data_IF_909238524219
#
_entry.id   IF_909238524219
#
_cell.length_a   1.000
_cell.length_b   1.000
_cell.length_c   1.000
_cell.angle_alpha   90.00
_cell.angle_beta   90.00
_cell.angle_gamma   90.00
#
_symmetry.space_group_name_H-M   'P 1'
#
loop_
_entity.id
_entity.type
_entity.pdbx_description
1 polymer ?
#
# COMPACT_ATOMS: atom_id res chain seq x y z
N UNK A 1 9.80 9.97 -7.87
CA UNK A 1 8.48 9.22 -8.13
C UNK A 1 8.74 7.79 -7.98
N UNK A 2 8.01 7.05 -6.95
CA UNK A 2 8.49 5.46 -6.78
C UNK A 2 8.15 4.26 -7.66
N UNK A 3 9.34 4.42 -8.13
CA UNK A 3 9.20 3.43 -9.52
C UNK A 3 9.41 1.91 -8.94
N UNK A 4 8.76 0.99 -7.82
CA UNK A 4 8.90 0.16 -7.24
C UNK A 4 8.50 -0.83 -8.90
N UNK A 5 9.88 -1.53 -9.60
CA UNK A 5 10.11 -2.44 -10.52
C UNK A 5 9.01 -3.67 -10.37
N UNK A 6 7.88 -3.78 -11.61
CA UNK A 6 6.86 -4.74 -11.73
C UNK A 6 5.71 -4.42 -10.75
N UNK A 7 5.62 -3.39 -10.31
CA UNK A 7 4.24 -2.35 -9.56
C UNK A 7 3.89 -1.55 -10.26
N UNK A 8 2.18 -1.94 -10.58
CA UNK A 8 1.68 -1.57 -11.25
C UNK A 8 0.36 -0.70 -10.83
N UNK A 9 -0.25 -1.35 -9.35
CA UNK A 9 -1.07 -1.45 -8.53
C UNK A 9 -0.63 -0.86 -7.51
N UNK A 10 -0.45 0.45 -7.16
CA UNK A 10 0.27 0.65 -5.50
C UNK A 10 -1.21 0.85 -4.60
N UNK A 11 -2.12 0.53 -4.83
CA UNK A 11 -3.41 0.77 -3.90
C UNK A 11 -4.31 -0.56 -3.94
N UNK A 12 -4.19 -1.62 -4.40
CA UNK A 12 -4.45 -2.81 -3.80
C UNK A 12 -4.55 -3.06 -2.69
N UNK A 13 -5.55 -4.00 -1.88
CA UNK A 13 -5.16 -4.20 -0.51
C UNK A 13 -4.67 -6.13 -0.31
N UNK A 14 -4.84 -6.77 -1.40
CA UNK A 14 -5.01 -7.82 -1.89
C UNK A 14 -3.36 -7.93 -1.97
N UNK A 15 -2.72 -8.49 -0.82
CA UNK A 15 -1.34 -8.63 -1.44
C UNK A 15 -0.97 -9.70 0.16
N UNK A 16 0.17 -10.43 -0.37
CA UNK A 16 0.85 -11.61 -0.16
C UNK A 16 2.27 -10.88 0.33
N UNK A 17 2.65 -11.17 1.48
CA UNK A 17 3.98 -10.53 2.15
C UNK A 17 4.83 -12.05 2.78
N UNK A 18 6.06 -12.22 2.54
CA UNK A 18 6.91 -12.90 3.32
C UNK A 18 7.33 -11.97 4.15
N UNK A 19 7.57 -12.85 5.40
CA UNK A 19 7.82 -12.68 6.75
C UNK A 19 9.03 -12.01 6.82
N UNK A 20 10.24 -12.45 5.98
CA UNK A 20 11.56 -11.56 5.89
C UNK A 20 11.18 -10.40 5.64
N UNK A 21 10.45 -10.10 4.90
CA UNK A 21 10.31 -8.55 4.41
C UNK A 21 9.40 -7.42 5.63
N UNK A 22 8.65 -8.00 6.10
CA UNK A 22 8.32 -7.58 7.40
C UNK A 22 9.14 -7.37 8.82
N UNK A 23 9.60 -8.53 8.65
CA UNK A 23 10.26 -8.15 10.07
C UNK A 23 11.44 -7.33 9.48
N UNK A 24 12.17 -7.44 8.53
CA UNK A 24 13.02 -6.20 7.97
C UNK A 24 12.39 -4.70 8.07
N UNK A 25 11.00 -4.51 7.49
CA UNK A 25 10.88 -3.38 7.55
C UNK A 25 10.37 -3.06 8.96
N UNK A 26 9.75 -3.90 9.41
CA UNK A 26 9.04 -3.51 11.56
C UNK A 26 10.78 -3.07 12.02
N UNK A 27 11.60 -3.92 12.04
CA UNK A 27 13.20 -3.48 12.53
C UNK A 27 13.87 -2.26 12.51
N UNK A 28 13.70 -1.85 10.89
CA UNK A 28 14.11 -0.21 10.73
C UNK A 28 12.76 0.94 11.15
N UNK A 29 11.36 0.49 11.15
CA UNK A 29 10.41 1.25 11.15
C UNK A 29 9.74 1.52 12.38
N UNK A 30 9.80 -0.02 13.04
CA UNK A 30 8.96 0.24 14.02
C UNK A 30 7.62 0.19 14.35
N UNK A 31 6.71 1.08 15.75
CA UNK A 31 5.43 1.23 15.44
C UNK A 31 5.18 2.39 14.40
N UNK A 32 6.00 2.94 13.92
CA UNK A 32 6.35 3.76 12.99
C UNK A 32 5.89 3.11 11.35
N UNK A 33 5.84 1.66 11.23
CA UNK A 33 5.46 1.03 9.92
C UNK A 33 4.63 1.42 8.96
N UNK A 34 3.53 1.61 9.79
CA UNK A 34 2.02 1.79 9.35
C UNK A 34 1.47 3.19 10.68
N UNK A 35 1.33 4.37 9.56
CA UNK A 35 0.97 5.24 10.02
C UNK A 35 -0.45 6.09 9.86
N UNK A 36 -0.53 5.58 8.33
CA UNK A 36 -2.21 6.32 7.49
C UNK A 36 -3.21 5.13 7.91
N UNK A 37 -4.29 5.75 8.74
CA UNK A 37 -5.68 4.95 8.94
C UNK A 37 -6.50 4.85 7.99
N UNK A 38 -6.17 4.97 6.55
CA UNK A 38 -6.97 5.31 5.47
C UNK A 38 -6.20 4.24 4.31
N UNK A 39 -7.16 3.72 3.57
CA UNK A 39 -6.27 3.60 1.99
C UNK A 39 -4.75 3.69 1.91
N UNK A 40 -4.97 5.03 1.94
CA UNK A 40 -3.16 5.07 1.68
C UNK A 40 -2.12 4.36 2.46
N UNK A 41 -2.50 4.03 3.40
CA UNK A 41 -1.36 3.16 3.85
C UNK A 41 -0.75 1.66 3.34
N UNK A 42 -1.48 1.32 1.85
CA UNK A 42 -1.15 0.42 0.97
C UNK A 42 -0.18 0.88 0.45
N UNK A 43 -0.27 2.74 0.32
CA UNK A 43 1.02 2.76 -0.47
C UNK A 43 2.20 3.06 0.41
N UNK A 44 2.07 3.43 1.66
CA UNK A 44 2.90 3.57 2.72
C UNK A 44 3.93 2.49 2.89
N UNK A 45 3.30 0.94 3.18
CA UNK A 45 3.96 0.34 3.47
C UNK A 45 4.19 -0.54 2.12
N UNK A 46 3.56 -0.09 0.88
CA UNK A 46 4.67 -0.40 -0.31
C UNK A 46 6.17 0.42 -0.36
N UNK A 47 5.93 1.57 -0.01
CA UNK A 47 7.14 2.70 -0.24
C UNK A 47 8.03 2.08 0.92
N UNK A 48 7.35 2.05 1.87
CA UNK A 48 8.61 0.93 3.02
C UNK A 48 9.03 0.12 2.46
N UNK A 49 8.60 -1.28 2.53
CA UNK A 49 9.03 -2.14 1.68
C UNK A 49 9.95 -2.25 1.00
N UNK A 50 9.81 -1.17 -0.49
CA UNK A 50 10.37 -0.69 -1.55
C UNK A 50 12.16 -0.60 -0.63
N UNK A 51 11.40 0.55 0.20
CA UNK A 51 12.95 1.31 1.25
C UNK A 51 13.92 0.15 1.69
N UNK A 52 13.24 -0.84 2.07
CA UNK A 52 13.89 -1.93 3.00
C UNK A 52 14.85 -3.06 1.69
N UNK A 53 14.19 -2.62 0.28
CA UNK A 53 15.10 -3.83 -0.35
C UNK A 53 14.07 -5.01 -0.77
N UNK A 54 13.34 -4.98 -0.35
CA UNK A 54 11.33 -5.92 -0.70
C UNK A 54 11.56 -6.03 -2.42
N UNK A 55 11.46 -7.22 -3.13
CA UNK A 55 11.05 -7.14 -4.27
C UNK A 55 9.84 -7.39 -4.49
N UNK A 56 9.05 -7.01 -5.89
CA UNK A 56 7.94 -6.83 -5.75
C UNK A 56 7.07 -7.65 -7.00
N UNK A 57 6.45 -8.29 -7.45
CA UNK A 57 5.67 -9.03 -8.40
C UNK A 57 4.42 -9.14 -8.36
N UNK A 58 3.45 -9.06 -9.65
CA UNK A 58 2.07 -9.23 -9.71
C UNK A 58 1.37 -10.39 -10.64
N UNK A 59 0.55 -10.72 -9.63
CA UNK A 59 -0.26 -11.96 -9.84
C UNK A 59 -1.80 -11.51 -10.66
N UNK A 60 -1.91 -11.98 -11.76
CA UNK A 60 -2.95 -11.15 -12.22
C UNK A 60 -4.32 -11.97 -11.89
N UNK A 61 -5.32 -10.99 -10.97
CA UNK A 61 -6.74 -11.63 -10.58
C UNK A 61 -7.78 -11.20 -11.41
N UNK A 62 -9.07 -12.18 -11.23
CA UNK A 62 -10.06 -11.15 -11.98
C UNK A 62 -10.87 -10.73 -10.25
N UNK A 63 -11.01 -9.31 -10.41
CA UNK A 63 -11.75 -8.88 -9.63
C UNK A 63 -13.77 -8.95 -9.92
N UNK A 64 -14.53 -9.56 -9.07
CA UNK A 64 -15.93 -10.41 -9.57
C UNK A 64 -16.69 -9.27 -8.53
N UNK A 65 -17.10 -7.83 -8.55
CA UNK A 65 -17.67 -7.07 -8.20
C UNK A 65 -19.53 -7.45 -8.19
N UNK A 66 -19.71 -8.44 -9.10
CA UNK A 66 -21.13 -8.73 -9.41
C UNK A 66 -21.29 -9.50 -8.30
N UNK A 67 -20.72 -10.26 -7.50
CA UNK A 67 -20.59 -11.33 -6.44
C UNK A 67 -20.73 -10.19 -4.99
N UNK A 68 -20.81 -9.10 -5.14
CA UNK A 68 -20.67 -8.40 -3.79
C UNK A 68 -22.29 -8.56 -3.14
N UNK A 69 -22.32 -8.90 -2.14
CA UNK A 69 -23.45 -9.39 -1.15
C UNK A 69 -24.02 -7.81 -0.64
N UNK A 70 -23.40 -6.88 -0.82
CA UNK A 70 -24.01 -5.52 -0.12
C UNK A 70 -23.07 -4.60 -0.92
N UNK A 71 -23.81 -3.31 -0.05
CA UNK A 71 -23.54 -1.69 -0.65
C UNK A 71 -21.76 -1.26 -0.45
N UNK A 72 -21.09 -0.79 -1.30
CA UNK A 72 -19.94 -0.38 -0.73
C UNK A 72 -20.04 0.52 0.49
N UNK A 73 -19.30 -0.34 1.42
CA UNK A 73 -18.55 0.86 2.76
C UNK A 73 -17.56 1.91 2.14
N UNK A 74 -17.08 1.97 0.87
CA UNK A 74 -15.67 2.52 0.48
C UNK A 74 -16.51 4.27 0.03
N UNK A 75 -15.94 5.36 1.04
CA UNK A 75 -15.74 6.45 0.45
C UNK A 75 -15.03 6.62 -0.72
N UNK A 76 -15.63 6.63 -2.31
CA UNK A 76 -13.90 7.05 -3.07
C UNK A 76 -13.63 8.04 -2.82
N UNK A 77 -14.41 9.24 -2.98
CA UNK A 77 -13.40 10.57 -2.83
C UNK A 77 -12.81 11.09 -1.61
N UNK A 78 -12.93 10.60 -0.25
CA UNK A 78 -12.44 11.08 0.54
C UNK A 78 -10.75 9.75 0.86
N UNK A 79 -11.04 8.17 -0.03
CA UNK A 79 -10.19 7.75 -0.43
C UNK A 79 -8.96 8.23 -1.27
N UNK A 80 -9.35 9.07 -2.17
CA UNK A 80 -8.56 9.28 -3.53
C UNK A 80 -8.37 10.25 -2.81
N UNK A 81 -8.75 11.20 -2.36
CA UNK A 81 -7.92 12.95 -1.38
C UNK A 81 -6.68 12.04 -0.11
N UNK A 82 -7.17 11.29 0.37
CA UNK A 82 -6.13 11.03 1.13
C UNK A 82 -5.15 10.12 0.72
N UNK A 83 -5.12 9.62 -0.61
CA UNK A 83 -4.08 8.94 -1.05
C UNK A 83 -3.14 9.71 -1.50
N UNK A 84 -3.37 10.79 -2.73
CA UNK A 84 -2.78 12.19 -3.11
C UNK A 84 -1.83 12.76 -1.70
N UNK A 85 -2.51 12.82 -0.83
CA UNK A 85 -2.14 13.38 0.32
C UNK A 85 -0.79 13.10 0.83
N UNK A 86 -1.26 11.70 1.28
CA UNK A 86 -0.26 10.75 2.20
C UNK A 86 0.96 10.32 0.98
N UNK A 87 0.81 10.33 -0.04
CA UNK A 87 2.36 10.24 -1.53
C UNK A 87 3.18 11.72 -1.05
N UNK A 88 2.33 12.83 -1.18
CA UNK A 88 3.12 14.00 -0.77
C UNK A 88 3.68 13.97 0.12
N UNK A 89 2.87 13.41 1.46
CA UNK A 89 3.63 13.93 3.23
C UNK A 89 4.74 12.71 2.75
N UNK A 90 4.75 11.46 2.41
CA UNK A 90 6.00 10.85 2.01
C UNK A 90 6.90 11.50 1.49
N UNK A 91 6.99 12.27 0.35
CA UNK A 91 7.67 12.96 -0.04
C UNK A 91 8.71 13.90 0.48
N UNK A 92 7.87 14.91 1.40
CA UNK A 92 8.83 15.84 2.00
C UNK A 92 9.02 15.45 3.80
N UNK A 93 8.45 14.22 4.02
CA UNK A 93 9.32 13.30 5.18
C UNK A 93 10.43 13.10 4.81
N UNK A 94 12.06 12.93 4.95
CA UNK A 94 13.02 13.01 4.35
C UNK A 94 13.24 11.65 5.31
#
# INVERSE_FOLDING_TARGET
MMRAPNVKDYTCGYRCYTYDAVDKAIGIYGYDFIKENSFACMIEVLYKLHKTGARFDEAPFELRYDQKLGESKMRVFKTMRNSVFTTIKLRFTK
#
